data_IF_072506377543
#
_entry.id   IF_072506377543
#
_cell.length_a   1.000
_cell.length_b   1.000
_cell.length_c   1.000
_cell.angle_alpha   90.00
_cell.angle_beta   90.00
_cell.angle_gamma   90.00
#
_symmetry.space_group_name_H-M   'P 1'
#
loop_
_entity.id
_entity.type
_entity.pdbx_description
1 polymer ?
#
# COMPACT_ATOMS: atom_id res chain seq x y z
N UNK A 1 -24.26 0.56 -17.18
CA UNK A 1 -23.00 0.44 -16.28
C UNK A 1 -23.09 -0.87 -15.80
N UNK A 2 -22.18 -1.71 -15.54
CA UNK A 2 -21.46 -2.88 -15.44
C UNK A 2 -21.26 -3.06 -13.90
N UNK A 3 -21.35 -2.16 -13.07
CA UNK A 3 -21.15 -2.49 -11.83
C UNK A 3 -19.36 -2.29 -11.40
N UNK A 4 -18.71 -2.14 -12.71
CA UNK A 4 -16.71 -2.31 -12.50
C UNK A 4 -16.48 -1.07 -12.05
N UNK A 5 -15.57 -1.89 -10.95
CA UNK A 5 -14.79 -0.65 -10.17
C UNK A 5 -13.38 -0.43 -10.97
N UNK A 6 -13.00 0.75 -11.05
CA UNK A 6 -11.64 1.42 -11.25
C UNK A 6 -10.86 1.59 -10.33
N UNK A 7 -9.54 0.90 -10.47
CA UNK A 7 -8.29 1.74 -9.46
C UNK A 7 -6.96 1.89 -10.47
N UNK A 8 -7.01 3.54 -9.90
CA UNK A 8 -6.11 3.95 -10.88
C UNK A 8 -4.97 3.71 -10.18
N UNK A 9 -3.31 3.51 -10.76
CA UNK A 9 -2.24 3.66 -10.21
C UNK A 9 -1.43 4.79 -10.00
N UNK A 10 -0.75 5.33 -9.47
CA UNK A 10 0.30 6.78 -9.00
C UNK A 10 1.48 6.21 -9.39
N UNK A 11 1.87 5.16 -9.50
CA UNK A 11 3.60 4.81 -9.80
C UNK A 11 4.43 5.29 -10.52
N UNK A 12 3.64 5.97 -11.62
CA UNK A 12 4.36 6.68 -13.16
C UNK A 12 4.45 8.17 -12.57
N UNK A 13 3.60 8.63 -11.74
CA UNK A 13 3.50 10.31 -11.10
C UNK A 13 4.65 11.18 -10.88
N UNK A 14 5.57 11.97 -11.33
CA UNK A 14 6.32 12.59 -10.88
C UNK A 14 6.15 13.94 -9.85
N UNK A 15 5.11 13.56 -9.22
CA UNK A 15 4.00 13.71 -7.93
C UNK A 15 3.08 13.20 -7.83
N UNK A 16 2.99 12.53 -6.16
CA UNK A 16 2.25 11.58 -6.30
C UNK A 16 0.61 11.41 -5.31
N UNK A 17 1.02 12.74 -5.25
CA UNK A 17 -0.18 13.30 -4.89
C UNK A 17 -1.39 14.11 -6.17
N UNK A 18 -0.69 14.92 -6.90
CA UNK A 18 -1.01 15.24 -8.29
C UNK A 18 -1.34 14.30 -8.84
N UNK A 19 -0.85 13.17 -9.02
CA UNK A 19 -1.07 11.87 -9.91
C UNK A 19 -2.64 11.41 -9.26
N UNK A 20 -2.58 11.18 -7.85
CA UNK A 20 -3.66 10.55 -7.05
C UNK A 20 -4.91 11.63 -7.44
N UNK A 21 -4.74 12.71 -7.32
CA UNK A 21 -6.25 13.80 -7.57
C UNK A 21 -6.54 13.71 -9.41
N UNK A 22 -5.28 13.27 -9.97
CA UNK A 22 -5.67 13.13 -11.35
C UNK A 22 -6.65 12.18 -11.38
N UNK A 23 -6.34 10.53 -11.13
CA UNK A 23 -6.66 10.11 -11.14
C UNK A 23 -8.32 10.00 -10.17
N UNK A 24 -8.44 10.61 -9.57
CA UNK A 24 -9.70 10.78 -8.95
C UNK A 24 -10.93 11.73 -9.82
N UNK A 25 -10.04 12.85 -10.46
CA UNK A 25 -11.07 13.40 -11.60
C UNK A 25 -11.11 12.92 -12.60
N UNK A 26 -10.37 12.01 -13.03
CA UNK A 26 -10.75 10.98 -13.88
C UNK A 26 -11.94 9.85 -13.99
N UNK A 27 -12.10 9.68 -12.87
CA UNK A 27 -13.52 8.96 -12.11
C UNK A 27 -12.89 7.94 -11.93
N UNK A 28 -12.00 7.45 -11.68
CA UNK A 28 -11.51 6.57 -11.13
C UNK A 28 -11.79 6.19 -9.31
N UNK A 29 -12.61 4.97 -9.06
CA UNK A 29 -13.25 4.22 -7.44
C UNK A 29 -12.17 4.32 -6.25
N UNK A 30 -10.93 4.19 -7.15
CA UNK A 30 -10.03 3.63 -5.74
C UNK A 30 -8.36 4.45 -6.27
N UNK A 31 -7.85 5.06 -5.51
CA UNK A 31 -6.40 5.21 -5.72
C UNK A 31 -5.54 3.69 -5.22
N UNK A 32 -4.22 3.69 -6.50
CA UNK A 32 -3.12 2.35 -5.74
C UNK A 32 -2.07 3.48 -5.76
N UNK A 33 -1.34 4.39 -4.56
CA UNK A 33 -0.28 4.64 -3.94
C UNK A 33 1.04 3.59 -4.05
N UNK A 34 1.37 3.40 -5.28
CA UNK A 34 2.34 2.58 -5.32
C UNK A 34 3.92 2.84 -5.67
N UNK A 35 4.70 2.26 -4.70
CA UNK A 35 6.22 2.45 -5.21
C UNK A 35 6.77 1.52 -5.80
N UNK A 36 7.46 1.49 -7.12
CA UNK A 36 7.79 0.17 -7.93
C UNK A 36 8.38 -0.45 -7.20
N UNK A 37 8.61 -1.96 -7.66
CA UNK A 37 10.07 -2.48 -7.52
C UNK A 37 10.92 -2.15 -7.63
N UNK A 38 11.04 -1.29 -9.72
CA UNK A 38 12.49 -1.42 -10.62
C UNK A 38 12.60 -0.07 -10.04
N UNK A 39 11.92 1.08 -9.59
CA UNK A 39 12.36 2.48 -8.22
C UNK A 39 13.01 2.27 -7.03
N UNK A 40 12.22 1.09 -6.12
CA UNK A 40 12.96 0.72 -5.09
C UNK A 40 14.45 0.46 -5.27
N UNK A 41 14.43 -0.47 -6.29
CA UNK A 41 15.47 -1.70 -6.73
C UNK A 41 16.95 -0.65 -7.17
N UNK A 42 16.35 0.31 -7.97
CA UNK A 42 17.33 1.58 -8.62
C UNK A 42 18.23 2.17 -7.54
N UNK A 43 17.30 2.68 -6.41
CA UNK A 43 17.29 3.34 -5.21
C UNK A 43 18.30 2.70 -4.02
N UNK A 44 17.89 1.30 -3.98
CA UNK A 44 18.38 0.07 -2.91
C UNK A 44 20.23 0.27 -3.82
N UNK A 45 20.62 -0.12 -4.84
CA UNK A 45 21.44 0.13 -5.30
C UNK A 45 22.41 1.27 -5.58
N UNK A 46 22.02 2.53 -5.08
CA UNK A 46 22.65 3.48 -5.02
C UNK A 46 23.05 3.69 -3.84
N UNK A 47 22.33 2.71 -2.81
CA UNK A 47 22.64 3.64 -1.22
C UNK A 47 21.98 4.00 -0.43
N UNK A 48 20.87 4.78 -1.41
CA UNK A 48 19.91 5.55 -0.52
C UNK A 48 19.26 5.06 0.31
N UNK A 49 18.47 5.44 0.90
CA UNK A 49 16.95 5.07 1.76
C UNK A 49 16.08 4.87 0.58
N UNK A 50 15.35 3.30 0.60
CA UNK A 50 14.35 2.75 0.15
C UNK A 50 13.63 4.18 0.60
N UNK A 51 12.29 4.43 -0.54
CA UNK A 51 11.20 4.98 0.22
C UNK A 51 9.96 3.97 0.48
N UNK A 52 9.36 4.17 1.46
CA UNK A 52 8.30 3.61 2.05
C UNK A 52 6.81 3.90 1.15
N UNK A 53 5.84 3.47 1.34
CA UNK A 53 4.46 4.06 0.65
C UNK A 53 4.02 4.41 1.88
N UNK A 54 4.13 4.27 3.15
CA UNK A 54 3.89 5.25 4.20
C UNK A 54 4.50 6.82 4.31
N UNK A 55 5.75 6.62 3.83
CA UNK A 55 6.41 8.45 3.47
C UNK A 55 5.48 9.40 3.19
N UNK A 56 4.10 8.99 2.03
CA UNK A 56 3.37 9.99 1.80
C UNK A 56 2.60 9.78 1.40
N UNK A 57 1.84 8.32 1.97
CA UNK A 57 0.56 8.38 2.22
C UNK A 57 -0.90 8.79 3.10
N UNK A 58 0.01 9.92 4.19
CA UNK A 58 -1.09 10.51 4.77
C UNK A 58 -1.81 11.72 4.23
N UNK A 59 -0.61 12.28 3.42
CA UNK A 59 -0.72 13.42 2.25
C UNK A 59 -1.28 13.10 0.76
N UNK A 60 -1.34 11.73 0.65
CA UNK A 60 -2.36 11.46 -0.66
C UNK A 60 -3.57 11.08 0.05
N UNK A 61 -3.74 10.51 1.08
CA UNK A 61 -5.03 9.90 1.73
C UNK A 61 -5.81 11.27 2.21
N UNK A 62 -5.25 12.68 2.54
CA UNK A 62 -5.91 13.86 2.66
C UNK A 62 -5.92 14.96 1.13
N UNK A 63 -5.44 14.30 0.25
CA UNK A 63 -5.20 15.49 -0.93
C UNK A 63 -6.84 14.64 -1.96
N UNK A 64 -7.06 13.28 -1.82
CA UNK A 64 -8.48 12.77 -2.12
C UNK A 64 -9.37 12.40 -1.66
N UNK A 65 -10.73 11.91 -2.05
CA UNK A 65 -11.92 11.76 -1.33
C UNK A 65 -12.08 9.99 -1.33
N UNK A 66 -11.29 9.92 -2.60
CA UNK A 66 -12.12 8.00 -2.75
C UNK A 66 -10.89 7.28 -2.05
N UNK A 67 -11.02 6.20 -1.71
CA UNK A 67 -10.19 5.06 -0.93
C UNK A 67 -9.01 5.06 -1.69
N UNK A 68 -7.36 5.20 -0.78
CA UNK A 68 -6.61 4.78 -1.05
C UNK A 68 -5.79 3.61 -0.64
N UNK A 69 -5.59 2.65 -1.35
CA UNK A 69 -4.69 1.00 -1.70
C UNK A 69 -2.90 1.49 -1.44
N UNK A 70 -2.48 0.76 -0.37
CA UNK A 70 -0.70 1.16 0.10
C UNK A 70 -0.47 -0.19 -0.30
N UNK A 71 0.86 -0.22 -1.52
CA UNK A 71 1.48 -0.76 -2.46
C UNK A 71 2.86 -1.27 -2.90
N UNK A 72 3.98 -1.37 -2.23
CA UNK A 72 5.02 -1.70 -2.94
C UNK A 72 6.11 -1.18 -1.60
N UNK A 73 6.60 -2.87 -1.48
CA UNK A 73 7.36 -3.28 -0.71
C UNK A 73 7.29 -2.82 0.89
N UNK A 74 5.98 -2.67 1.54
CA UNK A 74 5.97 -2.67 3.04
C UNK A 74 6.52 -4.27 3.54
N UNK A 75 6.59 -3.23 4.70
CA UNK A 75 6.85 -5.07 6.00
C UNK A 75 5.96 -4.54 6.45
N UNK A 76 5.79 -6.06 7.06
CA UNK A 76 4.41 -6.07 7.81
C UNK A 76 4.20 -5.16 9.03
N UNK A 77 5.02 -4.80 10.03
CA UNK A 77 5.03 -3.71 10.54
C UNK A 77 4.31 -2.21 9.90
N UNK A 78 4.99 -1.81 8.93
CA UNK A 78 4.15 -0.84 8.19
C UNK A 78 2.81 -0.92 7.43
N UNK A 79 2.96 -2.38 6.86
CA UNK A 79 1.09 -2.95 6.85
C UNK A 79 0.35 -2.68 7.80
N UNK A 80 0.60 -2.64 8.88
CA UNK A 80 -0.76 -3.15 9.89
C UNK A 80 -0.59 -1.16 10.54
N UNK A 81 0.47 -0.04 10.12
CA UNK A 81 0.06 0.40 9.86
C UNK A 81 -0.89 1.73 9.07
N UNK A 82 -0.66 1.01 7.69
CA UNK A 82 -1.44 1.46 6.38
C UNK A 82 -2.76 2.59 7.19
N UNK A 83 -3.62 1.57 7.48
CA UNK A 83 -4.97 1.95 8.18
C UNK A 83 -5.26 3.04 9.21
N UNK A 84 -3.85 3.72 9.91
CA UNK A 84 -4.00 4.19 10.43
C UNK A 84 -3.03 5.60 10.39
N UNK A 85 -2.94 5.64 8.55
CA UNK A 85 -2.75 6.63 7.99
C UNK A 85 -3.81 6.81 7.01
N UNK A 86 -5.00 5.99 6.72
CA UNK A 86 -5.93 6.27 6.43
C UNK A 86 -6.34 5.13 5.04
N UNK A 87 -5.66 4.58 4.62
CA UNK A 87 -5.10 3.38 3.52
C UNK A 87 -6.37 1.69 3.88
N UNK A 88 -7.49 2.07 3.77
CA UNK A 88 -8.60 0.73 3.95
C UNK A 88 -7.74 -0.23 3.10
N UNK A 89 -7.15 -0.23 2.08
CA UNK A 89 -6.68 -1.23 1.43
C UNK A 89 -5.21 -1.49 1.39
N UNK A 90 -4.50 -2.42 1.72
CA UNK A 90 -3.07 -2.99 1.70
C UNK A 90 -2.60 -4.14 0.94
N UNK A 91 -1.61 -4.22 0.14
CA UNK A 91 -1.22 -5.47 -0.94
C UNK A 91 0.02 -5.68 0.00
N UNK A 92 0.31 -7.03 -0.08
CA UNK A 92 1.39 -7.50 0.43
C UNK A 92 2.07 -8.35 -0.26
N UNK A 93 2.89 -8.06 -1.15
CA UNK A 93 3.67 -9.31 -2.08
C UNK A 93 4.95 -9.86 -2.06
N UNK A 94 5.43 -10.46 -2.90
CA UNK A 94 7.23 -11.31 -2.56
C UNK A 94 7.86 -9.99 -2.66
N UNK A 95 8.76 -10.00 -2.27
CA UNK A 95 9.59 -10.88 -1.38
C UNK A 95 9.69 -10.72 0.26
N UNK A 96 8.77 -9.89 0.73
CA UNK A 96 9.07 -9.36 2.21
C UNK A 96 7.98 -10.39 3.20
N UNK A 97 7.27 -10.36 2.79
CA UNK A 97 6.15 -11.70 3.99
C UNK A 97 6.03 -12.58 3.19
N UNK A 98 5.95 -12.98 2.17
CA UNK A 98 5.84 -14.20 1.99
C UNK A 98 6.98 -14.94 0.70
N UNK A 99 8.29 -14.57 1.27
CA UNK A 99 9.65 -15.09 0.77
C UNK A 99 9.33 -16.54 1.07
N UNK A 100 10.21 -17.51 0.28
CA UNK A 100 11.12 -19.00 0.51
C UNK A 100 11.39 -19.05 2.25
N UNK A 101 11.15 -18.31 2.60
CA UNK A 101 12.17 -17.73 4.19
C UNK A 101 11.42 -17.49 4.81
N UNK A 102 10.44 -16.32 4.87
CA UNK A 102 9.09 -16.12 5.85
C UNK A 102 8.30 -17.25 5.58
N UNK A 103 8.01 -18.12 4.69
CA UNK A 103 7.44 -19.78 4.76
C UNK A 103 8.34 -20.35 5.76
N UNK A 104 9.40 -20.52 5.97
CA UNK A 104 9.99 -21.24 6.99
C UNK A 104 10.08 -21.01 8.53
N UNK A 105 9.88 -19.49 8.72
CA UNK A 105 9.92 -19.20 10.36
C UNK A 105 8.55 -18.87 10.27
N UNK A 106 7.52 -19.18 9.72
CA UNK A 106 6.12 -19.44 9.92
C UNK A 106 5.50 -20.48 10.00
N UNK A 107 5.95 -21.42 10.79
CA UNK A 107 6.36 -22.90 11.34
C UNK A 107 5.15 -24.10 10.58
N UNK A 108 5.72 -23.02 8.97
CA UNK A 108 5.61 -23.94 7.30
C UNK A 108 3.29 -23.92 7.46
N UNK A 109 3.28 -23.02 7.93
CA UNK A 109 1.41 -23.11 7.87
C UNK A 109 1.21 -21.90 7.22
N UNK A 110 1.39 -21.77 5.82
CA UNK A 110 0.81 -20.30 4.97
C UNK A 110 -0.83 -19.74 5.70
N UNK A 111 -1.37 -20.53 5.84
CA UNK A 111 -2.63 -19.89 6.53
C UNK A 111 -3.28 -19.39 7.78
N UNK A 112 -2.26 -20.31 8.60
CA UNK A 112 -2.10 -19.63 10.32
C UNK A 112 -1.29 -18.37 10.27
N UNK A 113 -0.08 -17.97 9.40
CA UNK A 113 0.86 -16.69 8.95
C UNK A 113 -0.39 -15.53 8.46
N UNK A 114 -1.22 -16.28 6.99
CA UNK A 114 -2.27 -15.22 6.69
C UNK A 114 -3.01 -15.15 7.62
N UNK A 115 -3.51 -15.69 8.13
CA UNK A 115 -4.43 -15.10 9.30
C UNK A 115 -4.34 -14.05 10.27
N UNK A 116 -2.91 -14.76 11.03
CA UNK A 116 -2.00 -12.94 11.50
C UNK A 116 -2.00 -11.99 11.48
N UNK A 117 -1.58 -12.01 10.13
CA UNK A 117 -1.51 -11.06 9.49
C UNK A 117 -3.02 -10.72 8.74
N UNK A 118 -4.13 -10.68 8.68
CA UNK A 118 -5.11 -10.13 8.46
C UNK A 118 -5.64 -9.76 9.38
N UNK A 119 -5.53 -10.59 10.64
CA UNK A 119 -6.11 -10.15 12.06
C UNK A 119 -5.61 -9.14 12.27
N UNK A 120 -4.12 -8.63 12.60
CA UNK A 120 -3.32 -7.35 12.65
C UNK A 120 -3.61 -6.42 12.42
N UNK A 121 -3.86 -6.81 11.02
CA UNK A 121 -4.50 -5.14 9.92
C UNK A 121 -5.87 -4.94 10.42
N UNK A 122 -6.72 -5.88 10.57
CA UNK A 122 -8.02 -5.52 10.47
C UNK A 122 -8.53 -4.99 12.05
N UNK A 123 -7.51 -5.14 12.72
CA UNK A 123 -8.07 -4.88 14.39
C UNK A 123 -7.27 -2.95 14.49
N UNK A 124 -7.15 -2.54 13.34
CA UNK A 124 -5.93 -1.46 13.04
C UNK A 124 -7.49 -0.50 13.20
N UNK A 125 -7.44 0.87 13.76
CA UNK A 125 -9.21 1.67 13.09
C UNK A 125 -8.52 2.55 12.12
N UNK A 126 -9.25 2.21 10.81
CA UNK A 126 -8.93 3.48 9.44
C UNK A 126 -9.00 4.67 10.41
N UNK A 127 -8.01 5.63 10.06
CA UNK A 127 -8.16 7.32 10.09
C UNK A 127 -9.11 7.83 8.98
N UNK A 128 -9.69 8.57 9.09
CA UNK A 128 -10.95 9.40 8.21
C UNK A 128 -10.39 10.87 8.35
N UNK A 129 -9.61 11.59 7.72
CA UNK A 129 -9.41 12.73 7.74
C UNK A 129 -10.31 13.90 7.76
N UNK A 130 -11.47 13.24 6.90
CA UNK A 130 -12.42 13.88 6.56
C UNK A 130 -14.06 13.74 7.91
N UNK A 131 -13.82 13.14 8.66
CA UNK A 131 -14.48 13.05 9.81
C UNK A 131 -13.62 13.69 11.33
#
# INVERSE_FOLDING_TARGET
>A
DFGIKVMGDNMVSDNMIDGAKLLEDLGCDYIIHHIGYDERRGIMESGEKIPSPLDELLEIVKAVEIPVQAVGGLSLEDAIKCPQYGAPLVVLGAPLVIDADSFKTADGNLESSLKKICDAIHSQKVFNPNK
#
